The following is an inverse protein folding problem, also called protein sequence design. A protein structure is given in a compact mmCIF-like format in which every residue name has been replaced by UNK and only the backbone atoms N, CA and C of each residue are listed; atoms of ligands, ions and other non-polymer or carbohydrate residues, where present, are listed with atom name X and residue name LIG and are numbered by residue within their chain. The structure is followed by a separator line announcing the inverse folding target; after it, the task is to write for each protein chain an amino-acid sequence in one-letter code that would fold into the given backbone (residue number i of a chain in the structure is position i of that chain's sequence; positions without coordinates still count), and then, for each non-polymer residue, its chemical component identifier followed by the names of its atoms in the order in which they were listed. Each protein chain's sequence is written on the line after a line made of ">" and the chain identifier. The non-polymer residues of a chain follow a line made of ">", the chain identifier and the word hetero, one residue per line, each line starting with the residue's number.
data_IF_480690377571
#
_entry.id   IF_480690377571
#
_cell.length_a   1.000
_cell.length_b   1.000
_cell.length_c   1.000
_cell.angle_alpha   90.00
_cell.angle_beta   90.00
_cell.angle_gamma   90.00
#
_symmetry.space_group_name_H-M   'P 1'
#
loop_
_entity.id
_entity.type
_entity.pdbx_description
1 polymer ?
#
# COMPACT_ATOMS: atom_id res chain seq x y z
N UNK A 1 0.33 3.70 1.04
CA UNK A 1 -1.27 3.57 0.98
C UNK A 1 -1.21 2.01 2.01
N UNK A 2 -2.18 1.97 3.12
CA UNK A 2 -2.24 0.48 3.60
C UNK A 2 -1.19 0.39 4.48
N UNK A 3 -1.17 -0.30 5.27
CA UNK A 3 -2.09 -1.84 4.87
C UNK A 3 -3.40 -2.36 5.45
N UNK A 4 -4.18 -2.32 4.54
CA UNK A 4 -5.57 -2.12 4.25
C UNK A 4 -5.98 -3.63 4.55
N UNK A 5 -7.43 -3.48 5.02
CA UNK A 5 -8.06 -5.09 5.55
C UNK A 5 -7.54 -5.44 6.70
N UNK A 6 -6.79 -4.76 7.47
CA UNK A 6 -6.80 -5.68 8.85
C UNK A 6 -7.69 -5.57 9.77
N UNK A 7 -8.41 -5.15 9.97
CA UNK A 7 -9.34 -4.45 10.85
C UNK A 7 -10.61 -4.56 10.24
N UNK A 8 -11.96 -4.87 10.93
CA UNK A 8 -13.26 -5.00 10.49
C UNK A 8 -13.99 -3.70 10.07
N UNK A 9 -13.74 -2.48 10.71
CA UNK A 9 -14.28 -1.35 10.76
C UNK A 9 -13.26 -0.41 9.54
N UNK A 10 -11.90 -0.79 9.13
CA UNK A 10 -11.60 0.25 8.19
C UNK A 10 -12.32 0.54 7.20
N UNK A 11 -12.40 1.48 6.74
CA UNK A 11 -12.55 1.75 5.80
C UNK A 11 -12.16 2.51 4.36
N UNK A 12 -12.85 2.39 3.20
CA UNK A 12 -12.46 2.43 2.32
C UNK A 12 -11.51 3.95 2.20
N UNK A 13 -10.64 3.28 0.74
CA UNK A 13 -9.27 4.66 0.23
C UNK A 13 -10.06 5.16 -1.03
N UNK A 14 -10.26 6.43 -1.30
CA UNK A 14 -11.10 7.27 -2.14
C UNK A 14 -10.62 8.22 -2.61
N UNK A 15 -10.02 8.73 -3.36
CA UNK A 15 -9.66 9.86 -3.85
C UNK A 15 -8.12 10.18 -3.49
N UNK A 16 -7.59 9.64 -3.35
CA UNK A 16 -6.30 10.01 -2.91
C UNK A 16 -4.81 10.79 -3.38
N UNK A 17 -4.61 11.83 -3.51
CA UNK A 17 -3.53 12.42 -4.43
C UNK A 17 -2.49 12.66 -3.70
N UNK A 18 -1.44 12.02 -3.98
CA UNK A 18 -0.15 12.65 -3.50
C UNK A 18 0.80 13.23 -4.73
N UNK A 19 1.41 14.40 -4.40
CA UNK A 19 2.21 14.99 -5.26
C UNK A 19 3.35 16.20 -5.01
N UNK A 20 4.19 16.46 -5.38
CA UNK A 20 5.28 17.59 -5.04
C UNK A 20 6.42 16.54 -4.17
N UNK A 21 6.33 15.20 -4.16
CA UNK A 21 7.55 14.82 -3.01
C UNK A 21 8.76 14.07 -3.54
N UNK A 22 9.63 14.51 -3.11
CA UNK A 22 10.96 13.59 -3.43
C UNK A 22 11.72 12.49 -2.30
N UNK A 23 11.71 11.28 -2.69
CA UNK A 23 11.67 9.71 -2.09
C UNK A 23 13.25 9.28 -2.27
N UNK A 24 14.43 10.11 -1.62
CA UNK A 24 15.49 9.69 -2.23
C UNK A 24 16.33 8.70 -0.67
N UNK A 25 16.59 7.30 -1.20
CA UNK A 25 17.82 6.44 -0.29
C UNK A 25 16.26 5.81 0.55
N UNK A 26 15.34 5.41 -0.26
CA UNK A 26 14.42 4.93 0.58
C UNK A 26 14.57 2.98 0.31
N UNK A 27 13.64 2.47 0.92
CA UNK A 27 13.60 1.29 0.53
C UNK A 27 12.26 0.79 -0.61
N UNK A 28 11.08 1.88 -0.43
CA UNK A 28 10.40 1.94 -1.52
C UNK A 28 9.96 3.46 -1.77
N UNK A 29 9.41 3.66 -2.79
CA UNK A 29 9.33 4.95 -3.01
C UNK A 29 7.28 4.89 -2.97
N UNK A 30 6.74 4.98 -4.06
CA UNK A 30 5.11 4.85 -3.31
C UNK A 30 4.56 3.11 -3.28
N UNK A 31 4.11 2.79 -2.21
CA UNK A 31 3.79 1.74 -1.77
C UNK A 31 2.13 1.44 -1.66
N UNK A 32 1.53 0.51 -2.10
CA UNK A 32 0.00 0.37 -2.00
C UNK A 32 0.40 -0.92 -1.36
N UNK A 33 -0.52 -0.99 -0.09
CA UNK A 33 -0.51 -2.81 0.55
C UNK A 33 -2.02 -3.30 1.32
N UNK A 34 -2.18 -4.32 1.31
CA UNK A 34 -3.44 -5.00 1.73
C UNK A 34 -3.20 -6.22 2.27
N UNK A 35 -3.86 -6.77 3.26
CA UNK A 35 -3.86 -7.67 4.08
C UNK A 35 -3.88 -8.96 2.95
N UNK A 36 -3.54 -10.02 2.84
CA UNK A 36 -3.78 -11.78 2.24
C UNK A 36 -5.20 -11.95 3.02
N UNK A 37 -5.03 -12.35 4.07
CA UNK A 37 -6.46 -12.82 4.78
C UNK A 37 -7.23 -11.24 5.19
N UNK A 38 -7.59 -10.57 4.43
CA UNK A 38 -8.15 -9.20 5.28
C UNK A 38 -9.89 -9.96 5.99
N UNK A 39 -10.40 -9.96 6.90
CA UNK A 39 -11.44 -10.12 7.53
C UNK A 39 -12.88 -9.30 6.76
N UNK A 40 -12.63 -8.38 5.64
CA UNK A 40 -13.70 -7.57 5.44
C UNK A 40 -13.23 -7.07 3.69
N UNK A 41 -14.28 -7.15 2.89
CA UNK A 41 -13.62 -6.56 1.95
C UNK A 41 -13.85 -4.68 1.81
N UNK A 42 -12.66 -4.05 1.90
CA UNK A 42 -11.94 -3.11 1.59
C UNK A 42 -11.42 -2.42 -0.16
N UNK A 43 -12.03 -1.67 -0.35
CA UNK A 43 -11.80 -0.91 -1.71
C UNK A 43 -10.49 0.16 -1.43
N UNK A 44 -9.65 0.35 -2.30
CA UNK A 44 -9.02 1.38 -2.86
C UNK A 44 -8.88 1.89 -3.95
N UNK A 45 -9.41 3.20 -4.27
CA UNK A 45 -9.83 3.43 -5.47
C UNK A 45 -9.64 5.18 -5.95
N UNK A 46 -9.33 5.62 -6.63
CA UNK A 46 -9.24 6.92 -7.49
C UNK A 46 -8.16 7.27 -6.90
N UNK A 47 -6.66 6.67 -6.84
CA UNK A 47 -5.64 7.22 -6.26
C UNK A 47 -4.40 7.54 -7.25
N UNK A 48 -3.83 8.99 -7.38
CA UNK A 48 -3.13 9.58 -7.96
C UNK A 48 -1.91 9.83 -7.01
N UNK A 49 -0.46 9.78 -7.86
CA UNK A 49 0.67 9.66 -7.34
C UNK A 49 1.23 10.66 -8.61
N UNK A 50 1.30 11.97 -8.49
CA UNK A 50 2.25 12.55 -9.44
C UNK A 50 3.02 13.43 -8.89
N UNK A 51 3.93 14.09 -9.76
CA UNK A 51 5.19 14.30 -9.40
C UNK A 51 6.06 14.23 -8.38
N UNK A 52 6.18 12.59 -8.61
CA UNK A 52 6.94 12.69 -7.29
C UNK A 52 8.79 12.16 -8.37
N UNK A 53 9.58 12.65 -7.51
CA UNK A 53 11.23 12.41 -7.66
C UNK A 53 11.44 11.20 -6.49
N UNK A 54 11.75 10.24 -7.46
CA UNK A 54 12.19 9.04 -6.95
C UNK A 54 13.78 8.22 -7.10
N UNK A 55 14.36 8.58 -5.94
CA UNK A 55 16.34 8.97 -6.26
C UNK A 55 16.71 7.67 -5.51
N UNK A 56 17.35 6.83 -5.97
CA UNK A 56 18.65 5.61 -5.14
C UNK A 56 17.04 4.94 -4.24
N UNK A 57 16.20 4.47 -5.17
CA UNK A 57 15.20 4.06 -4.19
C UNK A 57 15.19 2.61 -4.64
N UNK A 58 14.91 1.65 -3.53
CA UNK A 58 15.22 -0.03 -3.96
C UNK A 58 13.80 -0.54 -4.76
N UNK A 59 12.59 0.01 -4.17
CA UNK A 59 11.40 -0.57 -4.68
C UNK A 59 10.13 0.73 -5.03
N UNK A 60 10.79 1.46 -6.53
CA UNK A 60 10.48 2.42 -6.69
C UNK A 60 8.49 2.58 -6.69
N UNK A 61 7.97 1.33 -7.06
CA UNK A 61 6.74 1.49 -7.10
C UNK A 61 6.24 -0.40 -6.51
N UNK A 62 5.42 -0.23 -5.45
CA UNK A 62 5.03 -1.45 -5.30
C UNK A 62 3.19 -1.32 -4.78
N UNK A 63 2.57 -2.45 -5.52
CA UNK A 63 1.65 -3.12 -5.11
C UNK A 63 1.60 -4.46 -5.32
N UNK A 64 1.25 -4.53 -3.39
CA UNK A 64 1.34 -6.11 -2.81
C UNK A 64 -0.01 -6.26 -2.28
N UNK A 65 -1.25 -7.08 -2.52
CA UNK A 65 -1.94 -7.28 -2.13
C UNK A 65 -2.08 -8.82 -1.40
N UNK A 66 -0.78 -9.29 -1.28
CA UNK A 66 -0.67 -10.65 0.07
C UNK A 66 0.07 -9.71 1.16
N UNK A 67 0.03 -8.69 1.60
CA UNK A 67 0.89 -8.19 2.49
C UNK A 67 0.83 -9.03 3.62
N UNK A 68 1.92 -9.95 4.04
CA UNK A 68 1.94 -10.86 5.33
C UNK A 68 3.06 -10.57 5.75
N UNK A 69 3.43 -9.54 6.78
CA UNK A 69 4.57 -9.33 7.58
C UNK A 69 4.57 -10.28 8.74
N UNK A 70 3.65 -10.82 8.94
CA UNK A 70 3.98 -12.36 9.89
C UNK A 70 3.55 -13.70 9.29
N UNK A 71 4.51 -14.74 8.77
CA UNK A 71 4.11 -15.98 8.48
C UNK A 71 2.74 -16.33 8.94
N UNK A 72 2.52 -16.40 10.28
CA UNK A 72 1.62 -16.75 10.86
C UNK A 72 -0.14 -16.14 11.01
N UNK A 73 0.10 -14.84 10.42
CA UNK A 73 -1.21 -14.05 10.41
C UNK A 73 -1.92 -14.44 8.92
N UNK A 74 -1.35 -14.94 8.14
CA UNK A 74 -1.65 -15.09 6.46
C UNK A 74 -2.35 -16.56 6.28
N UNK A 75 -3.53 -16.77 6.04
CA UNK A 75 -3.96 -18.22 5.47
C UNK A 75 -2.94 -18.79 4.34
N UNK A 76 -2.46 -18.94 4.15
CA UNK A 76 -2.13 -19.97 2.57
C UNK A 76 -3.20 -21.32 2.87
N UNK A 77 -4.50 -21.01 2.84
CA UNK A 77 -5.09 -22.44 2.34
C UNK A 77 -5.08 -22.75 0.66
#
# INVERSE_FOLDING_TARGET
>A
VGSLGRYAYEKDVNGLVVTGCNLTNTLNGVRIKSWQASPVTISARNITFVHIIVENVANPIIIDQKYCPFKTSCDDS
#
